data_IF_176921455180
#
_entry.id   IF_176921455180
#
_cell.length_a   1.000
_cell.length_b   1.000
_cell.length_c   1.000
_cell.angle_alpha   90.00
_cell.angle_beta   90.00
_cell.angle_gamma   90.00
#
_symmetry.space_group_name_H-M   'P 1'
#
loop_
_entity.id
_entity.type
_entity.pdbx_description
1 polymer ?
#
# COMPACT_ATOMS: atom_id res chain seq x y z
N UNK A 1 33.73 -54.61 24.69
CA UNK A 1 34.31 -53.89 23.63
C UNK A 1 33.38 -53.56 22.70
N UNK A 2 31.90 -54.09 22.63
CA UNK A 2 30.89 -54.35 21.82
C UNK A 2 30.29 -52.67 21.51
N UNK A 3 29.95 -52.51 23.16
CA UNK A 3 29.20 -51.07 23.65
C UNK A 3 29.89 -49.83 23.22
N UNK A 4 30.68 -50.23 23.39
CA UNK A 4 31.53 -48.46 22.83
C UNK A 4 31.21 -47.75 21.77
N UNK A 5 31.61 -48.82 20.50
CA UNK A 5 31.16 -48.98 19.33
C UNK A 5 29.49 -48.82 19.04
N UNK A 6 28.90 -48.97 19.22
CA UNK A 6 27.28 -48.34 19.77
C UNK A 6 27.17 -46.97 19.84
N UNK A 7 27.48 -46.25 20.89
CA UNK A 7 27.28 -45.12 21.19
C UNK A 7 27.88 -44.09 20.33
N UNK A 8 28.97 -44.60 19.38
CA UNK A 8 29.50 -43.51 18.57
C UNK A 8 28.88 -43.49 17.14
N UNK A 9 28.28 -44.57 17.13
CA UNK A 9 27.22 -44.59 15.81
C UNK A 9 25.97 -43.52 16.16
N UNK A 10 25.70 -43.63 17.42
CA UNK A 10 24.08 -43.02 17.43
C UNK A 10 24.72 -41.27 17.79
N UNK A 11 25.77 -41.28 17.84
CA UNK A 11 25.81 -39.75 17.81
C UNK A 11 26.29 -38.84 16.34
N UNK A 12 26.21 -39.66 15.36
CA UNK A 12 26.51 -38.88 14.07
C UNK A 12 25.10 -38.55 13.32
N UNK A 13 24.07 -38.64 13.82
CA UNK A 13 22.83 -38.85 13.31
C UNK A 13 22.03 -37.23 13.70
N UNK A 14 22.45 -36.40 14.42
CA UNK A 14 21.73 -35.05 15.16
C UNK A 14 22.46 -34.11 14.56
N UNK A 15 23.13 -33.90 13.44
CA UNK A 15 23.34 -32.55 13.08
C UNK A 15 22.64 -32.10 11.61
N UNK A 16 21.42 -32.49 11.43
CA UNK A 16 20.40 -31.60 10.34
C UNK A 16 19.74 -30.80 10.81
N UNK A 17 20.74 -29.68 10.89
CA UNK A 17 20.34 -28.59 11.67
C UNK A 17 19.28 -27.83 10.11
N UNK A 18 18.04 -27.65 10.77
CA UNK A 18 17.19 -27.11 9.73
C UNK A 18 17.92 -25.51 9.67
N UNK A 19 18.68 -25.39 8.39
CA UNK A 19 18.87 -24.21 7.70
C UNK A 19 17.59 -23.68 7.25
N UNK A 20 17.19 -23.09 7.90
CA UNK A 20 15.62 -22.08 7.34
C UNK A 20 16.30 -20.72 6.45
N UNK A 21 16.40 -21.35 4.79
CA UNK A 21 16.86 -20.43 4.09
C UNK A 21 15.78 -19.83 3.61
N UNK A 22 16.04 -18.40 4.20
CA UNK A 22 15.17 -17.08 4.18
C UNK A 22 15.81 -16.79 2.83
N UNK A 23 15.06 -17.50 2.06
CA UNK A 23 14.73 -17.01 0.55
C UNK A 23 14.10 -15.59 0.49
N UNK A 24 14.65 -14.17 0.08
CA UNK A 24 14.51 -12.85 -0.12
C UNK A 24 13.64 -13.13 -1.41
N UNK A 25 12.49 -13.38 -1.37
CA UNK A 25 11.47 -13.62 -2.38
C UNK A 25 11.14 -12.41 -3.31
N UNK A 26 11.20 -12.33 -4.66
CA UNK A 26 10.86 -10.84 -5.62
C UNK A 26 9.28 -10.47 -5.17
N UNK A 27 9.22 -9.20 -4.88
CA UNK A 27 8.18 -7.99 -4.68
C UNK A 27 6.88 -8.88 -5.10
N UNK A 28 7.24 -9.51 -6.35
CA UNK A 28 5.90 -9.94 -7.00
C UNK A 28 5.59 -11.66 -7.29
N UNK A 29 6.27 -12.19 -6.51
CA UNK A 29 6.38 -13.76 -6.36
C UNK A 29 5.17 -14.50 -5.50
N UNK A 30 4.17 -14.02 -5.77
CA UNK A 30 2.93 -14.74 -4.65
C UNK A 30 3.24 -16.20 -4.82
N UNK A 31 3.74 -16.70 -3.48
CA UNK A 31 3.82 -18.31 -3.17
C UNK A 31 2.01 -18.38 -2.71
N UNK A 32 1.45 -19.61 -2.86
CA UNK A 32 0.14 -19.76 -2.93
C UNK A 32 0.38 -20.43 -1.34
N UNK A 33 0.45 -19.79 -0.28
CA UNK A 33 0.25 -20.70 0.42
C UNK A 33 -0.66 -19.91 1.81
N UNK A 34 -0.89 -18.91 1.58
CA UNK A 34 -1.94 -18.16 2.50
C UNK A 34 -3.30 -17.60 1.76
N UNK A 35 -4.00 -18.17 2.38
CA UNK A 35 -5.88 -17.22 2.29
C UNK A 35 -5.85 -16.00 2.86
N UNK A 36 -4.61 -15.16 3.23
CA UNK A 36 -4.21 -13.84 3.35
C UNK A 36 -4.04 -13.22 2.19
N UNK A 37 -4.72 -11.79 1.98
CA UNK A 37 -4.64 -10.91 0.52
C UNK A 37 -3.15 -11.07 0.61
N UNK A 38 -2.24 -10.73 0.03
CA UNK A 38 -0.75 -10.92 -0.26
C UNK A 38 0.02 -9.50 -0.34
N UNK A 39 0.25 -8.78 -0.25
CA UNK A 39 1.22 -7.80 -0.03
C UNK A 39 1.31 -6.83 -1.32
N UNK A 40 1.94 -8.24 -2.34
CA UNK A 40 1.65 -7.88 -3.81
C UNK A 40 0.51 -7.81 -4.29
N UNK A 41 -0.34 -8.63 -4.15
CA UNK A 41 -1.38 -8.39 -5.11
C UNK A 41 -2.08 -6.92 -4.58
N UNK A 42 -1.85 -6.23 -3.69
CA UNK A 42 -2.22 -4.84 -3.34
C UNK A 42 -1.81 -3.93 -4.04
N UNK A 43 -0.65 -4.10 -4.22
CA UNK A 43 0.48 -3.14 -4.69
C UNK A 43 -0.10 -3.29 -6.07
N UNK A 44 -0.39 -4.56 -6.90
CA UNK A 44 -0.45 -4.37 -8.07
C UNK A 44 -1.99 -4.27 -8.55
N UNK A 45 -2.92 -3.88 -7.26
CA UNK A 45 -4.10 -3.30 -7.94
C UNK A 45 -3.95 -2.22 -7.47
N UNK A 46 -3.26 -1.58 -6.47
CA UNK A 46 -3.16 0.08 -6.20
C UNK A 46 -2.46 0.30 -7.71
N UNK A 47 -1.29 -0.22 -8.65
CA UNK A 47 -1.05 -0.24 -9.72
C UNK A 47 -1.77 -0.08 -10.91
N UNK A 48 -2.27 -0.79 -10.62
CA UNK A 48 -4.03 -0.77 -12.37
C UNK A 48 -4.73 0.36 -11.77
N UNK A 49 -4.77 0.60 -10.82
CA UNK A 49 -5.77 1.36 -10.50
C UNK A 49 -5.25 3.05 -10.67
N UNK A 50 -3.70 3.54 -10.21
CA UNK A 50 -3.41 4.56 -10.75
C UNK A 50 -3.38 4.42 -12.06
N UNK A 51 -3.21 3.52 -13.07
CA UNK A 51 -2.96 3.52 -13.87
C UNK A 51 -4.00 4.32 -14.70
N UNK A 52 -5.12 3.20 -15.02
CA UNK A 52 -6.84 3.53 -15.09
C UNK A 52 -6.97 5.13 -14.71
N UNK A 53 -6.60 5.30 -13.65
CA UNK A 53 -6.58 7.04 -12.87
C UNK A 53 -6.03 8.20 -14.28
N UNK A 54 -5.05 7.79 -14.52
CA UNK A 54 -3.48 8.43 -15.24
C UNK A 54 -4.08 8.49 -16.62
N UNK A 55 -4.79 7.34 -17.85
CA UNK A 55 -4.76 7.11 -18.61
C UNK A 55 -6.09 7.45 -18.94
N UNK A 56 -7.54 7.91 -17.90
CA UNK A 56 -8.56 8.37 -17.79
C UNK A 56 -8.69 9.33 -19.10
N UNK A 57 -9.24 9.53 -20.11
CA UNK A 57 -9.53 10.92 -20.95
C UNK A 57 -9.03 12.33 -20.44
N UNK A 58 -10.79 12.44 -19.44
CA UNK A 58 -10.44 13.97 -18.61
C UNK A 58 -9.48 13.76 -18.39
N UNK A 59 -8.49 13.14 -17.26
CA UNK A 59 -7.17 13.28 -16.55
C UNK A 59 -6.49 13.62 -17.63
N UNK A 60 -6.00 13.11 -18.79
CA UNK A 60 -4.87 13.24 -19.87
C UNK A 60 -5.07 14.43 -19.84
N UNK A 61 -6.17 15.15 -20.66
CA UNK A 61 -6.19 16.62 -20.98
C UNK A 61 -6.20 17.00 -20.09
N UNK A 62 -6.34 16.98 -18.58
CA UNK A 62 -6.11 18.07 -17.54
C UNK A 62 -4.84 17.89 -16.86
N UNK A 63 -4.00 16.92 -17.29
CA UNK A 63 -2.59 17.03 -17.10
C UNK A 63 -1.95 17.00 -17.78
N UNK A 64 -1.99 17.58 -19.19
CA UNK A 64 -1.26 17.70 -20.23
C UNK A 64 -0.28 19.25 -20.43
N UNK A 65 -1.03 19.92 -19.99
CA UNK A 65 -0.58 21.63 -19.92
C UNK A 65 -0.09 21.95 -18.20
N UNK A 66 -0.33 21.53 -17.38
CA UNK A 66 -0.67 21.87 -15.77
C UNK A 66 -0.20 20.36 -14.79
N UNK A 67 0.26 20.27 -13.73
CA UNK A 67 0.34 19.28 -12.98
C UNK A 67 -0.48 19.43 -11.47
N UNK A 68 -1.77 19.54 -11.77
CA UNK A 68 -2.87 19.71 -10.42
C UNK A 68 -2.49 19.33 -8.73
N UNK A 69 -2.85 19.68 -7.84
CA UNK A 69 -2.06 19.28 -6.63
C UNK A 69 -3.21 18.29 -6.24
N UNK A 70 -2.48 17.24 -6.00
CA UNK A 70 -3.61 16.35 -5.18
C UNK A 70 -3.05 15.83 -3.60
N UNK A 71 -4.33 15.62 -3.01
CA UNK A 71 -3.99 14.97 -1.27
C UNK A 71 -4.11 13.44 -1.97
N UNK A 72 -3.84 12.21 -1.61
CA UNK A 72 -4.01 11.19 -1.09
C UNK A 72 -4.52 10.82 0.37
N UNK A 73 -5.75 10.62 0.72
CA UNK A 73 -6.06 10.30 2.23
C UNK A 73 -5.52 8.42 2.12
N UNK A 74 -4.93 8.14 3.56
CA UNK A 74 -4.87 7.01 3.88
C UNK A 74 -5.88 6.00 3.47
N UNK A 75 -5.70 4.95 2.84
CA UNK A 75 -6.32 3.60 2.43
C UNK A 75 -6.84 3.17 3.13
N UNK A 76 -8.41 3.21 3.37
CA UNK A 76 -9.47 2.75 4.40
C UNK A 76 -9.69 0.94 4.48
N UNK A 77 -9.25 0.73 5.48
CA UNK A 77 -9.21 -0.47 5.51
C UNK A 77 -10.52 -1.13 6.42
N UNK A 78 -11.31 -1.87 5.31
CA UNK A 78 -12.68 -1.90 5.49
C UNK A 78 -12.82 -4.12 5.78
N UNK A 79 -11.20 -4.57 5.82
CA UNK A 79 -11.36 -6.08 5.97
C UNK A 79 -11.23 -6.78 6.93
N UNK A 80 -11.06 -7.74 7.83
CA UNK A 80 -11.23 -8.62 8.77
C UNK A 80 -9.85 -8.60 9.18
N UNK A 81 -8.90 -8.76 8.07
CA UNK A 81 -7.33 -8.60 8.10
C UNK A 81 -6.76 -7.20 8.79
N UNK A 82 -5.56 -7.54 9.36
CA UNK A 82 -4.56 -6.56 9.63
C UNK A 82 -3.74 -6.50 8.10
N UNK A 83 -4.07 -5.21 7.49
CA UNK A 83 -3.38 -5.00 6.28
C UNK A 83 -2.84 -3.38 6.56
N UNK A 84 -1.14 -3.51 5.95
CA UNK A 84 -0.49 -1.92 5.96
C UNK A 84 -1.55 -1.69 4.55
N UNK A 85 -2.24 -0.26 5.24
CA UNK A 85 -2.65 0.72 4.38
C UNK A 85 -1.94 1.43 4.31
N UNK A 86 -0.60 1.76 4.87
CA UNK A 86 -0.04 2.84 4.76
C UNK A 86 0.90 2.49 3.55
N UNK A 87 1.86 1.53 3.65
CA UNK A 87 2.43 1.27 2.41
C UNK A 87 1.94 1.14 1.05
N UNK A 88 0.93 0.86 1.03
CA UNK A 88 -0.34 0.78 0.15
C UNK A 88 -0.83 1.97 -0.24
N UNK A 89 -0.66 3.05 0.38
CA UNK A 89 -0.90 4.99 0.43
C UNK A 89 0.35 5.57 -0.41
N UNK A 90 1.40 5.06 0.20
CA UNK A 90 2.15 5.83 0.03
C UNK A 90 3.03 5.08 -1.53
N UNK A 91 2.75 3.73 -2.12
CA UNK A 91 2.99 3.23 -3.15
C UNK A 91 2.27 4.00 -4.47
N UNK A 92 0.99 4.47 -3.89
CA UNK A 92 -0.12 4.99 -4.82
C UNK A 92 0.63 6.51 -5.01
N UNK A 93 1.12 7.28 -3.82
CA UNK A 93 1.24 8.26 -4.31
C UNK A 93 2.83 8.24 -4.91
N UNK A 94 3.82 7.38 -4.48
CA UNK A 94 4.90 7.45 -5.45
C UNK A 94 4.88 7.03 -6.52
N UNK A 95 3.89 6.21 -7.23
CA UNK A 95 3.58 6.02 -8.89
C UNK A 95 2.74 7.26 -9.50
N UNK A 96 2.62 8.05 -8.55
CA UNK A 96 1.76 9.41 -9.04
C UNK A 96 2.46 10.07 -9.30
N UNK A 97 3.34 10.62 -7.96
CA UNK A 97 4.54 11.63 -8.74
C UNK A 97 5.20 11.12 -9.91
N UNK A 98 6.25 9.96 -9.53
CA UNK A 98 6.53 9.34 -11.12
C UNK A 98 5.89 9.02 -12.49
N UNK A 99 4.75 9.46 -12.42
CA UNK A 99 4.08 10.04 -13.88
C UNK A 99 4.31 11.20 -14.09
N UNK A 100 4.84 12.41 -13.66
CA UNK A 100 5.04 13.33 -13.85
C UNK A 100 3.84 14.39 -13.77
N UNK A 101 2.18 13.82 -13.81
CA UNK A 101 1.17 14.45 -13.76
C UNK A 101 0.74 14.97 -13.07
N UNK A 102 1.03 14.46 -11.66
CA UNK A 102 0.00 15.62 -10.93
C UNK A 102 1.73 15.73 -9.37
N UNK A 103 1.39 17.14 -8.55
CA UNK A 103 1.85 17.24 -7.17
C UNK A 103 1.03 16.71 -5.84
N UNK A 104 1.66 16.57 -5.34
CA UNK A 104 1.45 16.53 -3.86
C UNK A 104 1.50 17.76 -2.64
N UNK A 105 0.67 17.56 -1.45
CA UNK A 105 0.95 17.66 -0.61
C UNK A 105 1.26 16.51 0.78
N UNK A 106 2.33 16.69 1.04
CA UNK A 106 2.48 15.61 1.83
C UNK A 106 2.10 16.04 3.41
N UNK A 107 1.14 15.71 4.07
CA UNK A 107 0.77 15.78 5.31
C UNK A 107 1.23 15.16 6.31
N UNK A 108 1.98 13.48 6.18
CA UNK A 108 2.61 13.29 7.11
C UNK A 108 3.89 13.61 7.97
N UNK A 109 4.31 14.46 7.28
CA UNK A 109 5.15 15.47 7.81
C UNK A 109 5.22 16.85 8.25
N UNK A 110 3.80 17.08 8.37
CA UNK A 110 3.08 18.33 8.74
C UNK A 110 3.55 18.71 10.14
N UNK A 111 3.76 18.29 11.14
CA UNK A 111 4.36 18.61 12.63
C UNK A 111 5.68 19.02 12.30
N UNK A 112 6.70 18.54 11.71
CA UNK A 112 8.12 18.33 11.28
C UNK A 112 8.14 19.79 10.68
N UNK A 113 7.69 20.01 9.47
CA UNK A 113 7.67 21.20 8.48
C UNK A 113 7.15 22.06 9.27
N UNK A 114 6.17 22.46 10.42
CA UNK A 114 5.67 23.50 11.51
C UNK A 114 7.18 23.61 11.98
N UNK A 115 7.68 22.99 12.72
CA UNK A 115 8.82 23.02 13.65
C UNK A 115 9.98 23.86 12.49
N UNK A 116 10.25 23.36 11.04
CA UNK A 116 11.25 24.03 10.76
C UNK A 116 11.03 25.34 10.15
N UNK A 117 9.93 25.33 9.85
CA UNK A 117 9.23 26.77 9.72
C UNK A 117 9.16 28.04 11.24
N UNK A 118 8.93 27.27 12.43
CA UNK A 118 9.63 28.08 13.46
C UNK A 118 10.73 28.46 13.56
N UNK A 119 11.84 27.35 13.07
CA UNK A 119 13.06 27.73 13.27
C UNK A 119 13.82 28.26 12.44
N UNK A 120 13.07 28.85 11.51
CA UNK A 120 13.84 29.44 10.63
C UNK A 120 13.05 30.77 10.22
N UNK A 121 11.87 31.23 11.54
CA UNK A 121 11.17 32.45 11.90
C UNK A 121 12.25 32.66 13.60
N UNK A 122 12.33 32.31 13.79
CA UNK A 122 12.91 32.27 15.00
C UNK A 122 14.37 31.83 15.61
N UNK A 123 15.04 31.16 15.37
CA UNK A 123 15.96 30.80 15.91
C UNK A 123 17.48 31.79 15.04
N UNK A 124 16.98 32.81 14.48
CA UNK A 124 18.10 34.04 13.99
C UNK A 124 19.35 33.24 13.59
N UNK A 125 19.30 32.22 12.60
CA UNK A 125 19.91 31.28 12.26
C UNK A 125 20.24 31.31 10.31
N UNK A 126 18.63 32.13 10.15
CA UNK A 126 18.06 31.89 8.41
C UNK A 126 18.30 33.80 8.50
N UNK A 127 18.63 33.52 6.85
CA UNK A 127 17.90 35.33 6.16
C UNK A 127 16.76 35.18 6.30
N UNK A 128 16.49 36.71 7.09
CA UNK A 128 14.75 36.24 7.05
C UNK A 128 14.24 36.93 5.51
N UNK A 129 15.50 37.31 4.53
CA UNK A 129 14.67 37.61 3.48
C UNK A 129 14.20 36.43 2.60
N UNK A 130 15.01 35.22 3.26
CA UNK A 130 15.12 34.06 2.44
C UNK A 130 14.17 33.13 2.77
N UNK A 131 13.65 33.06 4.09
CA UNK A 131 12.95 32.43 5.13
C UNK A 131 11.51 32.03 5.08
N UNK A 132 10.96 31.00 4.48
CA UNK A 132 9.49 30.42 4.64
C UNK A 132 8.36 31.09 5.39
N UNK A 133 7.19 31.67 4.89
CA UNK A 133 5.87 32.20 5.42
C UNK A 133 5.38 31.64 5.83
N UNK A 134 4.63 30.72 7.32
CA UNK A 134 3.60 30.09 7.37
C UNK A 134 2.50 30.67 6.52
N UNK A 135 1.95 29.88 5.75
CA UNK A 135 0.49 29.71 5.17
C UNK A 135 0.45 30.13 3.27
N UNK A 136 1.66 29.83 3.24
CA UNK A 136 2.99 30.03 1.44
C UNK A 136 2.48 28.57 1.32
N UNK A 137 2.54 27.61 1.49
CA UNK A 137 1.45 26.30 1.29
C UNK A 137 0.43 26.09 -0.14
N UNK A 138 1.10 25.02 -0.76
CA UNK A 138 -0.58 24.73 -1.94
C UNK A 138 -1.85 24.08 -1.43
N UNK A 139 -2.58 24.45 -1.10
CA UNK A 139 -3.82 23.74 -0.98
C UNK A 139 -4.41 22.64 -1.91
N UNK A 140 -4.42 21.48 -1.58
CA UNK A 140 -5.27 20.64 -2.50
C UNK A 140 -6.08 21.08 -3.00
N UNK A 141 -5.76 20.73 -4.62
CA UNK A 141 -6.99 20.83 -5.71
C UNK A 141 -8.02 19.59 -6.03
N UNK A 142 -7.80 18.50 -5.63
CA UNK A 142 -7.92 16.86 -5.28
C UNK A 142 -7.91 16.59 -4.58
N UNK A 143 -9.08 15.74 -4.00
CA UNK A 143 -8.67 14.75 -3.17
C UNK A 143 -8.55 13.39 -3.70
N UNK A 144 -7.85 12.40 -3.58
CA UNK A 144 -7.85 10.64 -3.81
C UNK A 144 -8.35 9.91 -2.43
N UNK A 145 -8.92 9.54 -2.82
CA UNK A 145 -9.76 8.40 -1.50
C UNK A 145 -10.05 7.26 -2.09
N UNK A 146 -9.05 6.00 -1.20
CA UNK A 146 -9.30 4.47 -1.53
C UNK A 146 -10.18 3.54 0.12
N UNK A 147 -10.46 2.74 -0.56
CA UNK A 147 -10.90 2.05 0.34
C UNK A 147 -10.82 0.10 0.07
N UNK A 148 -10.38 -0.63 0.70
CA UNK A 148 -10.48 -2.13 0.44
C UNK A 148 -11.18 -2.82 1.45
N UNK A 149 -12.49 -3.46 0.81
CA UNK A 149 -13.66 -4.58 1.57
C UNK A 149 -13.48 -5.63 1.20
N UNK A 150 -13.61 -6.23 2.66
CA UNK A 150 -13.98 -8.21 2.36
C UNK A 150 -15.51 -8.39 2.68
N UNK A 151 -16.08 -9.33 1.47
CA UNK A 151 -17.45 -10.01 2.15
C UNK A 151 -17.02 -11.57 1.86
N UNK A 152 -16.99 -11.80 3.15
CA UNK A 152 -16.85 -13.61 3.35
C UNK A 152 -18.00 -14.05 3.63
N UNK A 153 -18.26 -15.49 2.84
CA UNK A 153 -19.49 -16.05 3.23
C UNK A 153 -18.88 -17.26 3.67
N UNK A 154 -19.17 -18.06 4.44
CA UNK A 154 -18.98 -19.76 4.38
C UNK A 154 -20.08 -20.71 5.05
N UNK A 155 -20.25 -21.46 4.28
CA UNK A 155 -21.45 -22.65 3.80
C UNK A 155 -20.51 -23.56 3.79
N UNK A 156 -21.42 -25.06 5.13
CA UNK A 156 -20.50 -26.06 5.38
C UNK A 156 -18.41 -25.92 5.40
N UNK A 157 -17.86 -26.65 4.42
CA UNK A 157 -16.92 -26.70 4.11
C UNK A 157 -15.93 -26.28 3.53
N UNK A 158 -17.09 -25.02 2.61
CA UNK A 158 -16.61 -23.87 1.46
C UNK A 158 -16.72 -22.38 2.14
N UNK A 159 -15.76 -21.56 1.95
CA UNK A 159 -15.59 -20.59 2.60
C UNK A 159 -14.93 -19.37 0.77
N UNK A 160 -16.42 -18.50 0.55
CA UNK A 160 -16.40 -17.48 -0.13
C UNK A 160 -15.95 -16.57 -0.02
N UNK A 161 -14.36 -15.88 -0.33
CA UNK A 161 -14.22 -14.35 0.24
C UNK A 161 -14.23 -13.30 -1.06
N UNK A 162 -15.11 -12.23 -1.37
CA UNK A 162 -15.24 -11.52 -1.80
C UNK A 162 -14.32 -10.23 -1.67
N UNK A 163 -12.82 -9.93 -2.06
CA UNK A 163 -12.43 -8.58 -2.03
C UNK A 163 -13.06 -7.79 -3.30
N UNK A 164 -13.31 -6.18 -2.73
CA UNK A 164 -12.97 -4.87 -3.21
C UNK A 164 -12.07 -3.72 -3.47
N UNK A 165 -11.42 -3.58 -4.00
CA UNK A 165 -10.85 -2.17 -3.82
C UNK A 165 -11.44 -0.94 -4.62
N UNK A 166 -11.83 0.26 -4.06
CA UNK A 166 -13.15 1.45 -4.86
C UNK A 166 -11.26 2.52 -4.62
N UNK A 167 -11.25 3.39 -5.79
CA UNK A 167 -10.62 4.40 -5.40
C UNK A 167 -11.55 5.77 -6.16
N UNK A 168 -11.08 6.96 -5.78
CA UNK A 168 -11.87 8.47 -6.64
C UNK A 168 -11.38 9.04 -6.21
N UNK A 169 -10.74 10.29 -7.35
CA UNK A 169 -10.35 11.53 -7.51
C UNK A 169 -11.54 12.49 -7.34
N UNK A 170 -11.93 13.25 -6.63
CA UNK A 170 -12.87 14.29 -6.28
C UNK A 170 -12.27 15.64 -6.35
N UNK A 171 -12.77 16.47 -7.20
CA UNK A 171 -12.10 18.18 -7.14
C UNK A 171 -12.90 18.79 -5.98
N UNK A 172 -12.10 19.26 -5.40
CA UNK A 172 -12.34 19.89 -3.45
C UNK A 172 -12.90 21.05 -3.80
N UNK A 173 -12.79 21.53 -5.33
CA UNK A 173 -13.57 23.10 -5.08
C UNK A 173 -14.89 22.93 -5.75
N UNK A 174 -15.25 22.09 -6.61
CA UNK A 174 -16.10 21.61 -7.02
C UNK A 174 -17.46 20.43 -6.17
N UNK A 175 -16.63 19.72 -5.85
CA UNK A 175 -17.43 18.29 -5.01
C UNK A 175 -17.71 17.07 -5.93
N UNK A 176 -17.16 17.82 -7.57
CA UNK A 176 -17.56 16.57 -8.06
C UNK A 176 -16.50 15.33 -8.39
N UNK A 177 -16.92 13.97 -8.38
CA UNK A 177 -16.12 12.55 -8.48
C UNK A 177 -15.63 13.00 -10.28
N UNK A 178 -13.87 13.30 -10.59
CA UNK A 178 -13.91 13.46 -11.84
C UNK A 178 -13.53 11.63 -12.57
N UNK A 179 -12.99 11.60 -11.51
CA UNK A 179 -12.50 9.66 -11.60
C UNK A 179 -12.72 8.62 -10.66
N UNK A 180 -13.60 7.68 -11.02
CA UNK A 180 -14.18 6.48 -10.12
C UNK A 180 -13.83 4.95 -10.90
N UNK A 181 -12.94 4.05 -10.14
CA UNK A 181 -13.00 2.87 -10.86
C UNK A 181 -13.01 1.55 -9.06
N UNK A 182 -13.12 0.51 -9.75
CA UNK A 182 -12.90 -0.41 -8.40
C UNK A 182 -12.54 -1.71 -9.13
N UNK A 183 -11.61 -2.45 -8.13
CA UNK A 183 -11.09 -3.93 -9.24
C UNK A 183 -11.60 -4.69 -7.84
N UNK A 184 -11.90 -5.99 -7.94
CA UNK A 184 -12.57 -7.01 -7.90
C UNK A 184 -11.62 -8.22 -7.98
N UNK A 185 -11.97 -9.17 -6.43
CA UNK A 185 -11.01 -10.59 -6.57
C UNK A 185 -11.98 -11.23 -5.62
N UNK A 186 -12.50 -12.42 -6.36
CA UNK A 186 -12.81 -13.53 -5.37
C UNK A 186 -12.22 -14.82 -5.30
N UNK A 187 -11.85 -15.31 -4.06
CA UNK A 187 -11.20 -16.27 -3.67
C UNK A 187 -12.19 -17.67 -2.67
N UNK A 188 -12.44 -18.26 -3.58
CA UNK A 188 -13.28 -19.65 -3.30
C UNK A 188 -12.54 -20.76 -2.67
N UNK A 189 -12.23 -21.19 -1.18
CA UNK A 189 -11.75 -22.75 -0.99
C UNK A 189 -12.60 -23.15 -0.38
N UNK A 190 -12.43 -24.48 -0.66
CA UNK A 190 -13.20 -25.80 -0.22
C UNK A 190 -11.80 -26.59 0.75
N UNK A 191 -12.40 -26.83 2.34
CA UNK A 191 -11.76 -27.85 3.48
C UNK A 191 -11.93 -29.00 2.64
N UNK A 192 -10.66 -29.48 2.03
CA UNK A 192 -10.18 -30.71 1.71
C UNK A 192 -10.83 -31.84 3.00
N UNK A 193 -11.34 -32.64 3.02
CA UNK A 193 -11.07 -33.60 3.96
C UNK A 193 -10.09 -34.68 4.06
N UNK A 194 -8.76 -34.28 3.96
CA UNK A 194 -7.15 -35.49 4.32
C UNK A 194 -7.67 -35.75 5.60
N UNK A 195 -7.57 -37.43 6.26
CA UNK A 195 -6.94 -37.96 7.51
C UNK A 195 -8.43 -38.12 8.37
N UNK A 196 -8.74 -39.03 8.85
CA UNK A 196 -8.66 -40.43 8.63
C UNK A 196 -7.76 -41.17 9.30
#
# INVERSE_FOLDING_TARGET
MKVLLAVVAMAALSLSGCASTMQYGDAGSAKPISTEFGSSDLQQIAETMVDSMITFPPMVEMTSGRRPVVSVDKVKNKTMQHIDTESITDSIRAKLIRSGKFRFIDRTTDAQTIEELKTQQDSGLVDKKKAVQFGQQLGAEFLLTANFSEIRQKVGSTTDVYYKFTMSLKNLKTGILEWSDEKEIRKVFKRGTFGG
#
